data_IF_588718168726
#
_entry.id   IF_588718168726
#
_cell.length_a   1.000
_cell.length_b   1.000
_cell.length_c   1.000
_cell.angle_alpha   90.00
_cell.angle_beta   90.00
_cell.angle_gamma   90.00
#
_symmetry.space_group_name_H-M   'P 1'
#
loop_
_entity.id
_entity.type
_entity.pdbx_description
1 polymer ?
#
# COMPACT_ATOMS: atom_id res chain seq x y z
N UNK A 1 0.46 4.17 -9.06
CA UNK A 1 1.47 2.88 -8.58
C UNK A 1 0.35 1.75 -8.87
N UNK A 2 0.63 0.91 -8.66
CA UNK A 2 -0.21 -0.83 -8.33
C UNK A 2 0.92 -1.51 -8.02
N UNK A 3 0.31 -2.50 -7.27
CA UNK A 3 1.24 -3.43 -6.56
C UNK A 3 0.68 -4.96 -7.33
N UNK A 4 1.20 -5.66 -7.53
CA UNK A 4 0.93 -7.00 -8.29
C UNK A 4 1.41 -8.38 -7.47
N UNK A 5 0.49 -9.32 -7.57
CA UNK A 5 0.94 -11.01 -7.01
C UNK A 5 1.59 -11.53 -8.33
N UNK A 6 2.73 -11.78 -8.05
CA UNK A 6 3.78 -12.82 -9.01
C UNK A 6 3.67 -14.31 -8.41
N UNK A 7 3.19 -15.00 -9.39
CA UNK A 7 3.18 -16.39 -9.31
C UNK A 7 4.03 -17.03 -8.71
N UNK A 8 3.96 -18.03 -8.32
CA UNK A 8 5.33 -18.87 -8.00
C UNK A 8 6.23 -19.24 -8.95
N UNK A 9 7.52 -19.07 -9.14
CA UNK A 9 8.29 -19.39 -9.69
C UNK A 9 8.44 -18.93 -11.03
N UNK A 10 7.39 -17.55 -11.45
CA UNK A 10 7.62 -16.20 -11.84
C UNK A 10 8.17 -15.20 -11.81
N UNK A 11 9.26 -15.14 -12.72
CA UNK A 11 9.71 -13.39 -12.13
C UNK A 11 9.59 -12.29 -13.35
N UNK A 12 9.71 -11.14 -12.66
CA UNK A 12 9.63 -10.04 -13.55
C UNK A 12 10.61 -9.78 -14.45
N UNK A 13 10.66 -9.63 -16.00
CA UNK A 13 11.93 -8.88 -16.30
C UNK A 13 11.07 -7.80 -17.45
N UNK A 14 11.99 -7.70 -18.55
CA UNK A 14 11.48 -6.72 -19.47
C UNK A 14 12.04 -7.65 -20.93
N UNK A 15 11.00 -8.27 -22.04
CA UNK A 15 11.84 -8.59 -23.07
C UNK A 15 10.88 -8.28 -24.09
N UNK A 16 11.94 -8.58 -25.46
CA UNK A 16 10.80 -8.58 -26.75
C UNK A 16 10.20 -9.36 -27.04
N UNK A 17 8.83 -8.86 -27.06
CA UNK A 17 7.59 -9.41 -27.47
C UNK A 17 6.95 -9.29 -28.91
N UNK A 18 7.10 -9.56 -29.67
CA UNK A 18 7.84 -9.29 -31.12
C UNK A 18 8.53 -7.71 -31.46
N UNK A 19 7.94 -7.06 -31.85
CA UNK A 19 9.10 -6.33 -33.03
C UNK A 19 9.51 -4.86 -31.07
N UNK A 20 8.40 -5.01 -30.41
CA UNK A 20 8.62 -4.13 -28.70
C UNK A 20 9.26 -4.51 -27.29
N UNK A 21 9.64 -4.11 -26.88
CA UNK A 21 9.87 -4.38 -25.50
C UNK A 21 8.85 -3.93 -24.68
N UNK A 22 8.72 -5.11 -24.07
CA UNK A 22 7.48 -5.04 -22.87
C UNK A 22 7.58 -5.98 -21.73
N UNK A 23 7.18 -5.20 -20.77
CA UNK A 23 6.99 -5.60 -19.18
C UNK A 23 6.81 -6.85 -19.05
N UNK A 24 7.53 -8.24 -18.64
CA UNK A 24 6.84 -9.55 -18.62
C UNK A 24 7.14 -10.00 -17.38
N UNK A 25 6.16 -11.16 -16.98
CA UNK A 25 6.58 -12.51 -16.31
C UNK A 25 6.82 -13.43 -17.28
N UNK A 26 8.28 -14.30 -16.73
CA UNK A 26 8.55 -15.11 -16.98
C UNK A 26 9.00 -16.62 -15.86
N UNK A 27 8.17 -17.39 -17.07
CA UNK A 27 8.61 -18.74 -15.82
C UNK A 27 9.77 -19.51 -16.38
N UNK A 28 10.85 -19.81 -15.37
CA UNK A 28 12.15 -20.05 -15.65
C UNK A 28 12.80 -21.32 -14.69
N UNK A 29 11.70 -22.16 -13.86
CA UNK A 29 11.61 -22.59 -13.07
C UNK A 29 10.84 -24.35 -13.27
N UNK A 30 10.34 -23.89 -14.57
CA UNK A 30 9.68 -25.53 -15.23
C UNK A 30 10.82 -25.98 -16.36
N UNK A 31 11.83 -26.00 -15.96
CA UNK A 31 12.85 -27.45 -16.62
C UNK A 31 11.95 -28.41 -17.56
N UNK A 32 10.40 -29.13 -17.26
CA UNK A 32 10.14 -30.09 -17.60
C UNK A 32 9.08 -29.01 -19.02
N UNK A 33 9.55 -28.03 -19.21
CA UNK A 33 8.49 -27.76 -20.59
C UNK A 33 10.04 -27.12 -21.49
N UNK A 34 9.69 -27.48 -22.98
CA UNK A 34 10.75 -27.62 -24.09
C UNK A 34 10.55 -26.04 -23.98
N UNK A 35 9.05 -25.20 -23.91
CA UNK A 35 8.93 -23.34 -24.10
C UNK A 35 8.99 -22.94 -23.12
N UNK A 36 9.36 -21.60 -23.01
CA UNK A 36 9.70 -20.77 -21.93
C UNK A 36 8.27 -20.20 -21.89
N UNK A 37 7.08 -19.78 -20.87
CA UNK A 37 6.57 -19.14 -20.78
C UNK A 37 6.68 -18.25 -20.09
N UNK A 38 5.54 -16.75 -20.93
CA UNK A 38 5.86 -15.81 -20.83
C UNK A 38 4.45 -14.95 -20.82
N UNK A 39 4.59 -14.50 -19.99
CA UNK A 39 2.81 -13.29 -19.67
C UNK A 39 3.29 -12.04 -20.09
N UNK A 40 2.56 -11.67 -20.84
CA UNK A 40 2.51 -10.05 -21.16
C UNK A 40 1.84 -9.13 -20.32
N UNK A 41 2.68 -8.61 -18.69
CA UNK A 41 2.49 -8.13 -17.86
C UNK A 41 1.99 -6.31 -18.20
N UNK A 42 2.58 -6.03 -19.10
CA UNK A 42 2.36 -4.47 -19.52
C UNK A 42 0.85 -4.05 -20.12
N UNK A 43 0.67 -5.72 -21.10
CA UNK A 43 -0.58 -5.71 -21.74
C UNK A 43 -1.49 -5.94 -20.86
N UNK A 44 -1.71 -7.10 -19.55
CA UNK A 44 -2.88 -6.94 -18.23
C UNK A 44 -2.81 -5.85 -17.90
N UNK A 45 -1.63 -4.80 -17.51
CA UNK A 45 -1.85 -3.83 -16.90
C UNK A 45 -2.99 -2.88 -17.67
N UNK A 46 -2.33 -2.50 -18.44
CA UNK A 46 -2.63 -1.29 -19.54
C UNK A 46 -4.76 -1.69 -19.94
N UNK A 47 -4.96 -3.17 -19.83
CA UNK A 47 -6.36 -3.62 -20.18
C UNK A 47 -6.95 -2.90 -18.72
N UNK A 48 -6.20 -3.55 -17.70
CA UNK A 48 -7.30 -3.40 -16.16
C UNK A 48 -7.12 -2.48 -16.05
N UNK A 49 -6.26 -1.04 -16.43
CA UNK A 49 -6.33 0.31 -16.25
C UNK A 49 -7.38 0.69 -16.89
N UNK A 50 -7.33 0.49 -18.15
CA UNK A 50 -8.61 1.03 -18.82
C UNK A 50 -10.16 0.80 -18.23
N UNK A 51 -10.50 -0.67 -18.38
CA UNK A 51 -11.83 -1.04 -17.62
C UNK A 51 -11.92 -0.74 -16.40
N UNK A 52 -10.91 -0.19 -15.42
CA UNK A 52 -10.91 -0.29 -14.07
C UNK A 52 -12.20 1.29 -13.62
N UNK A 53 -13.02 0.32 -12.61
CA UNK A 53 -14.21 1.75 -12.04
C UNK A 53 -13.44 2.27 -11.39
N UNK A 54 -14.10 3.36 -10.65
CA UNK A 54 -13.31 4.44 -9.40
C UNK A 54 -13.77 3.76 -8.10
N UNK A 55 -14.53 2.76 -7.79
CA UNK A 55 -14.57 1.74 -6.52
C UNK A 55 -13.72 0.92 -7.08
N UNK A 56 -13.26 -0.03 -7.26
CA UNK A 56 -12.38 -0.75 -7.72
C UNK A 56 -10.93 -0.79 -7.08
N UNK A 57 -10.58 -1.79 -6.06
CA UNK A 57 -9.87 -1.50 -5.59
C UNK A 57 -8.56 -3.01 -5.91
N UNK A 58 -9.02 -3.23 -6.71
CA UNK A 58 -8.14 -5.15 -7.05
C UNK A 58 -8.98 -5.66 -8.29
N UNK A 59 -7.74 -6.67 -8.78
CA UNK A 59 -8.83 -7.04 -10.29
C UNK A 59 -8.06 -8.03 -10.37
N UNK A 60 -8.62 -9.44 -10.50
CA UNK A 60 -7.50 -10.69 -10.43
C UNK A 60 -7.97 -11.24 -11.81
N UNK A 61 -6.88 -12.09 -12.54
CA UNK A 61 -6.96 -12.15 -13.80
C UNK A 61 -6.54 -13.55 -13.60
N UNK A 62 -7.57 -14.29 -14.99
CA UNK A 62 -7.17 -15.88 -14.21
C UNK A 62 -7.62 -16.36 -15.83
N UNK A 63 -6.88 -16.23 -17.19
CA UNK A 63 -6.88 -16.61 -18.64
C UNK A 63 -5.97 -17.37 -18.90
N UNK A 64 -6.18 -17.74 -20.03
CA UNK A 64 -5.08 -18.84 -21.40
C UNK A 64 -4.17 -18.00 -21.03
N UNK A 65 -4.02 -16.81 -21.45
CA UNK A 65 -2.91 -15.17 -21.35
C UNK A 65 -1.96 -15.42 -19.88
N UNK A 66 -2.18 -16.24 -18.89
CA UNK A 66 -1.88 -16.23 -17.79
C UNK A 66 -1.34 -17.30 -17.62
N UNK A 67 -1.47 -18.54 -18.48
CA UNK A 67 -1.38 -19.46 -18.55
C UNK A 67 -2.19 -20.51 -17.01
N UNK A 68 -3.07 -19.88 -16.86
CA UNK A 68 -4.43 -20.34 -15.78
C UNK A 68 -3.82 -20.12 -14.31
N UNK A 69 -2.89 -19.30 -13.77
CA UNK A 69 -2.40 -18.71 -12.63
C UNK A 69 -3.04 -16.99 -12.52
N UNK A 70 -3.29 -17.19 -11.26
CA UNK A 70 -4.15 -16.17 -11.14
C UNK A 70 -3.38 -14.77 -10.74
N UNK A 71 -3.71 -14.16 -11.59
CA UNK A 71 -2.80 -12.64 -10.89
C UNK A 71 -3.80 -11.48 -10.52
N UNK A 72 -3.01 -11.10 -9.26
CA UNK A 72 -4.01 -9.70 -8.93
C UNK A 72 -3.57 -8.70 -8.84
N UNK A 73 -4.26 -7.67 -9.41
CA UNK A 73 -3.52 -6.53 -9.58
C UNK A 73 -4.55 -5.50 -8.73
N UNK A 74 -3.42 -5.19 -7.58
CA UNK A 74 -4.26 -3.76 -6.62
C UNK A 74 -4.14 -2.37 -6.90
N UNK A 75 -4.88 -1.82 -6.56
CA UNK A 75 -4.72 -0.27 -8.10
C UNK A 75 -4.52 0.56 -6.48
N UNK A 76 -4.42 0.63 -5.56
CA UNK A 76 -3.91 1.22 -4.17
C UNK A 76 -2.97 0.38 -3.30
N UNK A 77 -3.09 -0.40 -2.55
CA UNK A 77 -2.41 -0.62 -1.81
C UNK A 77 -2.52 -2.73 -1.82
N UNK A 78 -1.71 -3.16 -1.56
CA UNK A 78 -1.98 -4.89 -1.01
C UNK A 78 -2.31 -5.33 0.02
N UNK A 79 -3.09 -6.27 0.18
CA UNK A 79 -3.42 -6.91 1.82
C UNK A 79 -1.73 -6.79 2.55
N UNK A 80 -2.36 -6.53 3.47
CA UNK A 80 -1.45 -6.14 5.04
C UNK A 80 -0.61 -8.06 5.10
N UNK A 81 -0.07 -8.26 4.52
CA UNK A 81 0.87 -9.68 4.64
C UNK A 81 2.43 -9.56 4.30
N UNK A 82 2.84 -10.81 4.72
CA UNK A 82 4.30 -11.21 4.66
C UNK A 82 4.74 -11.01 2.88
N UNK A 83 4.00 -11.67 2.11
CA UNK A 83 3.77 -11.84 0.97
C UNK A 83 4.46 -10.87 0.32
N UNK A 84 4.95 -11.45 -0.80
CA UNK A 84 5.74 -10.53 -1.53
C UNK A 84 4.73 -9.95 -3.11
N UNK A 85 4.84 -8.97 -3.39
CA UNK A 85 3.72 -7.93 -4.24
C UNK A 85 4.90 -7.00 -5.45
N UNK A 86 4.87 -7.12 -6.50
CA UNK A 86 5.48 -6.39 -7.30
C UNK A 86 4.81 -4.93 -7.70
N UNK A 87 5.83 -4.01 -6.88
CA UNK A 87 5.36 -2.52 -6.62
C UNK A 87 5.81 -1.98 -8.29
N UNK A 88 4.87 -1.81 -9.13
CA UNK A 88 4.66 -1.30 -10.29
C UNK A 88 3.90 0.25 -10.63
N UNK A 89 4.71 0.88 -10.96
CA UNK A 89 3.86 2.28 -11.82
C UNK A 89 4.06 2.22 -13.52
N UNK A 90 2.86 2.02 -13.59
CA UNK A 90 2.65 1.81 -15.14
C UNK A 90 3.36 3.40 -15.91
N UNK A 91 4.15 2.87 -17.48
CA UNK A 91 4.69 4.04 -17.67
C UNK A 91 3.05 4.64 -19.18
N UNK A 92 2.98 5.54 -18.84
CA UNK A 92 1.67 6.37 -20.10
C UNK A 92 0.74 5.00 -19.98
N UNK A 93 -0.04 5.04 -18.53
CA UNK A 93 -1.15 3.95 -18.67
C UNK A 93 -0.85 2.21 -18.99
N UNK A 94 0.29 2.33 -19.23
CA UNK A 94 0.55 0.53 -19.46
C UNK A 94 0.87 0.89 -21.23
N UNK A 95 0.97 2.16 -21.74
CA UNK A 95 1.49 1.83 -22.93
C UNK A 95 2.89 1.74 -23.76
N UNK A 96 4.05 1.96 -22.59
CA UNK A 96 5.34 1.90 -22.74
C UNK A 96 5.82 0.87 -21.27
N UNK A 97 6.84 0.19 -21.70
CA UNK A 97 7.53 -0.34 -20.30
C UNK A 97 7.67 0.96 -19.43
N UNK A 98 7.82 0.10 -17.89
CA UNK A 98 7.86 0.79 -16.84
C UNK A 98 9.94 1.51 -17.33
N UNK A 99 9.53 2.69 -16.65
CA UNK A 99 10.62 3.66 -16.11
C UNK A 99 12.08 3.11 -14.84
N UNK A 100 12.85 2.66 -15.58
CA UNK A 100 13.87 1.76 -14.73
C UNK A 100 14.90 2.55 -14.08
N UNK A 101 14.74 4.00 -14.65
CA UNK A 101 15.67 4.75 -14.12
C UNK A 101 15.29 5.85 -12.94
N UNK A 102 14.28 5.91 -12.94
CA UNK A 102 13.98 6.51 -11.50
C UNK A 102 13.60 5.58 -10.66
N UNK A 103 13.20 6.61 -9.21
CA UNK A 103 13.27 5.97 -8.15
C UNK A 103 11.91 5.44 -7.80
N UNK A 104 11.19 5.24 -9.07
CA UNK A 104 10.18 4.63 -9.44
C UNK A 104 9.95 3.03 -10.16
N UNK A 105 11.07 2.48 -10.21
CA UNK A 105 11.65 1.50 -11.16
C UNK A 105 10.84 0.49 -10.17
N UNK A 106 10.34 -0.90 -10.93
CA UNK A 106 9.30 -2.15 -10.66
C UNK A 106 10.31 -2.63 -9.84
N UNK A 107 10.08 -2.86 -8.30
CA UNK A 107 10.64 -3.74 -7.15
C UNK A 107 9.98 -4.47 -6.59
N UNK A 108 10.13 -5.63 -5.77
CA UNK A 108 9.58 -6.89 -4.80
C UNK A 108 9.69 -5.75 -3.65
N UNK A 109 8.24 -5.93 -3.24
CA UNK A 109 7.88 -5.43 -1.52
C UNK A 109 7.22 -6.18 -1.12
N UNK A 110 7.25 -6.26 0.51
CA UNK A 110 6.33 -7.07 1.12
C UNK A 110 5.04 -5.93 1.57
N UNK A 111 3.66 -6.76 1.50
CA UNK A 111 2.42 -6.39 1.76
C UNK A 111 2.35 -5.18 3.12
N UNK A 112 2.55 -5.93 3.99
CA UNK A 112 3.20 -4.81 5.11
C UNK A 112 3.79 -3.79 5.28
N UNK A 113 5.15 -3.24 4.20
CA UNK A 113 5.60 -2.87 4.42
C UNK A 113 4.69 -1.53 3.53
N UNK A 114 4.10 -1.73 2.77
CA UNK A 114 3.05 -0.84 1.57
C UNK A 114 1.99 0.13 2.97
N UNK A 115 2.27 -0.85 4.02
CA UNK A 115 1.03 -0.09 5.16
C UNK A 115 1.99 0.72 6.25
N UNK A 116 2.13 2.34 5.92
CA UNK A 116 2.25 3.02 6.74
C UNK A 116 1.46 2.69 8.25
N UNK A 117 1.31 1.79 8.96
CA UNK A 117 1.00 2.21 10.71
C UNK A 117 1.06 3.30 11.18
N UNK A 118 0.04 4.38 10.80
CA UNK A 118 0.24 5.44 11.72
C UNK A 118 0.34 5.70 12.87
N UNK A 119 2.00 5.76 13.35
CA UNK A 119 2.45 6.12 14.57
C UNK A 119 1.23 7.36 15.30
N UNK A 120 0.53 6.94 16.07
CA UNK A 120 -0.67 8.00 16.61
C UNK A 120 -1.18 8.31 15.35
N UNK A 121 -2.77 8.32 15.22
CA UNK A 121 -3.49 9.34 14.43
C UNK A 121 -3.06 10.77 15.59
N UNK A 122 -2.82 11.92 15.21
CA UNK A 122 -2.71 12.98 15.94
C UNK A 122 -3.69 13.72 16.52
N UNK A 123 -4.97 12.53 16.70
CA UNK A 123 -6.52 12.85 16.72
C UNK A 123 -6.88 12.36 18.13
N UNK A 124 -6.76 12.57 19.20
CA UNK A 124 -7.05 12.48 20.49
C UNK A 124 -6.14 12.68 21.50
N UNK A 125 -5.05 13.62 20.71
CA UNK A 125 -3.87 14.39 21.75
C UNK A 125 -4.72 15.76 22.14
N UNK A 126 -4.44 15.80 23.46
CA UNK A 126 -4.92 17.28 24.53
C UNK A 126 -3.85 18.02 23.47
N UNK A 127 -4.25 19.19 23.34
CA UNK A 127 -3.62 20.55 23.01
C UNK A 127 -2.11 20.95 23.78
N UNK A 128 -2.35 20.84 24.83
CA UNK A 128 -0.90 20.97 25.61
C UNK A 128 0.00 19.29 25.61
N UNK A 129 -0.87 18.29 24.84
CA UNK A 129 0.40 17.24 25.01
C UNK A 129 0.82 16.96 23.26
N UNK A 130 0.69 17.98 22.67
CA UNK A 130 1.67 18.17 21.24
C UNK A 130 3.06 19.11 21.74
N UNK A 131 3.48 18.43 20.55
CA UNK A 131 5.12 18.33 20.81
C UNK A 131 5.84 19.92 21.13
N UNK A 132 4.93 20.68 20.05
CA UNK A 132 5.03 22.06 19.96
C UNK A 132 5.51 22.58 21.38
N UNK A 133 3.95 22.72 22.13
CA UNK A 133 3.64 22.94 23.33
C UNK A 133 3.92 22.37 24.85
N UNK A 134 4.55 21.09 24.77
CA UNK A 134 5.35 20.55 25.41
C UNK A 134 6.87 20.86 25.49
N UNK A 135 7.47 21.65 24.44
CA UNK A 135 8.75 22.37 24.72
C UNK A 135 8.45 23.70 24.87
N UNK A 136 6.77 24.31 24.76
CA UNK A 136 6.91 26.02 25.16
C UNK A 136 6.33 26.13 26.44
N UNK A 137 5.67 24.99 27.10
CA UNK A 137 5.49 24.75 28.68
C UNK A 137 6.52 24.37 29.51
N UNK A 138 6.93 25.12 30.77
CA UNK A 138 7.64 24.77 31.74
C UNK A 138 7.05 23.61 32.30
N UNK A 139 7.73 22.63 32.79
CA UNK A 139 7.65 21.53 33.87
C UNK A 139 6.18 22.05 34.64
N UNK A 140 6.72 22.88 35.75
CA UNK A 140 5.62 23.46 36.38
C UNK A 140 4.00 23.72 35.89
N UNK A 141 3.96 24.60 34.39
CA UNK A 141 3.04 24.73 34.20
C UNK A 141 1.98 23.41 33.26
N UNK A 142 2.72 22.61 32.83
CA UNK A 142 2.38 21.15 32.50
C UNK A 142 2.12 20.27 33.30
N UNK A 143 2.53 20.35 34.73
CA UNK A 143 1.96 19.36 35.70
C UNK A 143 0.18 20.42 36.56
N UNK A 144 0.44 21.57 36.55
CA UNK A 144 -1.00 22.60 36.79
C UNK A 144 -2.08 22.07 35.79
N UNK A 145 -1.60 21.80 34.04
CA UNK A 145 -2.35 21.35 33.38
C UNK A 145 -3.56 20.53 33.75
N UNK A 146 -2.35 18.97 33.67
CA UNK A 146 -2.75 18.12 34.12
C UNK A 146 -3.19 17.88 35.37
N UNK A 147 -2.69 18.46 36.45
CA UNK A 147 -3.96 18.11 37.23
C UNK A 147 -5.19 18.75 37.10
N UNK A 148 -5.77 19.70 36.33
CA UNK A 148 -7.13 20.74 36.27
C UNK A 148 -7.94 19.81 35.28
N UNK A 149 -6.66 18.81 34.00
CA UNK A 149 -7.62 18.34 33.11
C UNK A 149 -8.20 16.48 34.02
N UNK A 150 -7.59 16.09 35.42
CA UNK A 150 -8.02 15.53 36.27
C UNK A 150 -9.18 15.59 37.13
N UNK A 151 -9.19 16.95 37.26
CA UNK A 151 -10.12 17.67 38.19
C UNK A 151 -11.15 17.58 37.72
N UNK A 152 -11.12 18.11 36.11
CA UNK A 152 -12.45 18.35 35.37
C UNK A 152 -13.15 16.82 34.34
N UNK A 153 -11.81 15.50 34.32
CA UNK A 153 -12.84 14.68 34.52
C UNK A 153 -13.57 13.75 35.23
N UNK A 154 -13.23 13.88 36.56
CA UNK A 154 -13.80 13.74 37.90
C UNK A 154 -15.13 14.09 38.11
N UNK A 155 -15.07 15.31 37.90
CA UNK A 155 -16.56 16.05 37.42
C UNK A 155 -17.56 15.94 36.55
N UNK A 156 -16.75 15.41 35.67
CA UNK A 156 -17.61 15.21 34.44
C UNK A 156 -17.76 13.31 34.30
N UNK A 157 -17.51 12.71 35.43
CA UNK A 157 -18.14 11.17 35.59
C UNK A 157 -18.82 11.69 36.90
N UNK A 158 -20.22 11.72 36.62
CA UNK A 158 -21.44 11.82 37.23
C UNK A 158 -21.41 10.50 38.33
N UNK A 159 -20.75 10.75 39.04
CA UNK A 159 -20.92 10.23 40.51
C UNK A 159 -21.43 10.90 41.45
N UNK A 160 -22.73 10.97 41.91
CA UNK A 160 -23.59 11.81 43.14
C UNK A 160 -24.74 12.31 42.43
N UNK A 161 -25.67 12.37 43.20
CA UNK A 161 -26.80 13.26 42.64
C UNK A 161 -26.26 15.05 42.95
N UNK A 162 -26.63 15.49 41.61
CA UNK A 162 -26.31 17.10 41.52
C UNK A 162 -24.56 17.38 40.84
N UNK A 163 -24.84 17.92 39.41
CA UNK A 163 -23.71 17.78 38.92
C UNK A 163 -23.07 19.56 39.73
N UNK A 164 -22.20 20.44 39.62
CA UNK A 164 -21.83 21.95 40.67
C UNK A 164 -22.16 22.76 39.57
N UNK A 165 -22.58 23.33 39.63
CA UNK A 165 -23.24 24.35 38.79
C UNK A 165 -21.94 25.26 37.89
N UNK A 166 -21.97 25.26 36.28
CA UNK A 166 -21.01 25.85 36.01
C UNK A 166 -20.57 27.51 35.93
#
# INVERSE_FOLDING_TARGET
>A
MIYITIPEGWHFTTRKVGEEDKDVLVDDLNEDNESVKVINLQEIVRTSLHHKSRKETSKTIRDAETHDCAITIYFRKPPDTSDLFLRYEPNRNGKLPADKTSDKKPMLVKGSSTHTHMANPGYGRLWWQNPDNQARLSAKRLAKVEEKSMEQKEDRRHTGDSPKAT
#
